data_IF_135825826020
#
_entry.id   IF_135825826020
#
_cell.length_a   1.000
_cell.length_b   1.000
_cell.length_c   1.000
_cell.angle_alpha   90.00
_cell.angle_beta   90.00
_cell.angle_gamma   90.00
#
_symmetry.space_group_name_H-M   'P 1'
#
loop_
_entity.id
_entity.type
_entity.pdbx_description
1 polymer ?
#
# COMPACT_ATOMS: atom_id res chain seq x y z
N UNK A 1 -22.91 -4.60 -22.52
CA UNK A 1 -21.72 -3.92 -21.47
C UNK A 1 -22.52 -3.32 -20.47
N UNK A 2 -21.40 -3.11 -19.48
CA UNK A 2 -21.93 -2.13 -18.32
C UNK A 2 -22.29 -1.02 -18.02
N UNK A 3 -23.06 -0.15 -17.48
CA UNK A 3 -23.47 1.35 -17.92
C UNK A 3 -21.79 2.22 -18.05
N UNK A 4 -21.35 1.72 -16.78
CA UNK A 4 -19.98 2.13 -16.72
C UNK A 4 -18.66 2.00 -18.04
N UNK A 5 -18.77 1.22 -18.62
CA UNK A 5 -17.98 0.60 -20.19
C UNK A 5 -18.68 1.79 -21.07
N UNK A 6 -19.89 1.64 -21.45
CA UNK A 6 -20.54 2.76 -22.16
C UNK A 6 -19.98 4.16 -21.97
N UNK A 7 -20.17 4.38 -20.84
CA UNK A 7 -19.34 5.68 -20.64
C UNK A 7 -17.94 5.90 -20.78
N UNK A 8 -16.89 5.32 -20.09
CA UNK A 8 -15.93 4.85 -20.71
C UNK A 8 -15.17 5.09 -22.58
N UNK A 9 -16.11 4.39 -23.08
CA UNK A 9 -16.25 3.93 -24.48
C UNK A 9 -16.38 5.48 -25.11
N UNK A 10 -17.41 6.24 -24.76
CA UNK A 10 -17.94 7.17 -25.30
C UNK A 10 -16.73 8.98 -24.90
N UNK A 11 -16.41 8.21 -23.38
CA UNK A 11 -15.37 9.53 -22.80
C UNK A 11 -13.82 9.28 -23.74
N UNK A 12 -13.88 8.14 -23.87
CA UNK A 12 -12.29 7.55 -25.03
C UNK A 12 -12.31 8.06 -26.50
N UNK A 13 -13.76 8.42 -27.07
CA UNK A 13 -14.19 8.66 -28.64
C UNK A 13 -13.91 9.58 -28.38
N UNK A 14 -14.01 10.92 -27.78
CA UNK A 14 -14.27 12.16 -27.27
C UNK A 14 -13.73 12.54 -28.38
N UNK A 15 -13.73 13.82 -29.57
CA UNK A 15 -12.54 14.28 -29.88
C UNK A 15 -12.65 15.78 -29.62
N UNK A 16 -13.16 16.15 -28.61
CA UNK A 16 -12.99 17.53 -28.28
C UNK A 16 -12.24 17.93 -27.62
N UNK A 17 -11.06 19.41 -27.93
CA UNK A 17 -9.81 19.55 -27.45
C UNK A 17 -9.66 19.68 -26.03
N UNK A 18 -10.61 19.20 -25.44
CA UNK A 18 -10.30 19.50 -23.59
C UNK A 18 -9.03 18.55 -23.60
N UNK A 19 -7.93 19.65 -22.82
CA UNK A 19 -6.97 18.55 -21.76
C UNK A 19 -7.19 18.41 -20.55
N UNK A 20 -6.74 17.68 -20.08
CA UNK A 20 -6.75 17.15 -18.59
C UNK A 20 -7.87 16.09 -18.24
N UNK A 21 -9.01 15.75 -17.31
CA UNK A 21 -9.59 15.05 -16.87
C UNK A 21 -11.39 15.42 -17.13
N UNK A 22 -11.59 14.50 -18.19
CA UNK A 22 -13.02 14.20 -18.63
C UNK A 22 -13.59 13.07 -17.66
N UNK A 23 -15.24 13.95 -17.19
CA UNK A 23 -16.33 13.51 -16.30
C UNK A 23 -17.26 13.57 -17.00
N UNK A 24 -18.13 12.41 -16.64
CA UNK A 24 -19.47 12.20 -16.73
C UNK A 24 -20.24 11.64 -15.47
N UNK A 25 -20.93 12.22 -15.06
CA UNK A 25 -21.67 12.16 -13.51
C UNK A 25 -21.91 10.46 -13.95
N UNK A 26 -21.91 9.78 -13.09
CA UNK A 26 -22.32 8.28 -13.12
C UNK A 26 -24.60 8.38 -13.09
N UNK A 27 -24.84 8.60 -12.10
CA UNK A 27 -26.25 9.03 -12.20
C UNK A 27 -26.63 10.67 -11.63
N UNK A 28 -27.89 10.97 -12.09
CA UNK A 28 -28.21 11.75 -10.91
C UNK A 28 -29.36 11.58 -10.17
N UNK A 29 -29.45 9.74 -9.77
CA UNK A 29 -30.07 9.36 -8.85
C UNK A 29 -29.34 9.26 -7.15
N UNK A 30 -28.21 9.52 -7.55
CA UNK A 30 -26.81 9.10 -6.77
C UNK A 30 -26.69 10.68 -5.88
N UNK A 31 -26.81 10.98 -4.27
CA UNK A 31 -27.28 11.50 -3.54
C UNK A 31 -25.36 12.18 -4.06
N UNK A 32 -24.26 11.75 -3.72
CA UNK A 32 -22.85 11.84 -4.09
C UNK A 32 -22.71 12.43 -5.17
N UNK A 33 -21.67 13.38 -5.43
CA UNK A 33 -21.30 13.82 -7.01
C UNK A 33 -19.80 13.02 -7.31
N UNK A 34 -20.40 11.37 -7.62
CA UNK A 34 -19.07 10.63 -8.51
C UNK A 34 -19.69 10.84 -10.09
N UNK A 35 -18.17 10.55 -10.31
CA UNK A 35 -18.25 10.75 -11.96
C UNK A 35 -17.48 9.40 -12.46
N UNK A 36 -17.82 8.95 -13.63
CA UNK A 36 -17.20 8.01 -14.49
C UNK A 36 -15.93 9.41 -15.51
N UNK A 37 -14.76 8.68 -15.21
CA UNK A 37 -13.55 9.80 -15.27
C UNK A 37 -12.66 9.16 -16.47
N UNK A 38 -12.00 9.68 -17.45
CA UNK A 38 -11.01 9.30 -18.34
C UNK A 38 -9.28 10.64 -18.17
N UNK A 39 -8.31 10.42 -17.69
CA UNK A 39 -7.35 10.92 -17.87
C UNK A 39 -6.63 11.04 -18.98
N UNK A 40 -7.27 12.08 -19.92
CA UNK A 40 -6.83 12.02 -21.36
C UNK A 40 -5.77 11.95 -21.77
N UNK A 41 -4.54 12.56 -20.72
CA UNK A 41 -3.16 12.64 -21.56
C UNK A 41 -2.49 11.40 -21.43
N UNK A 42 -2.95 10.15 -20.42
CA UNK A 42 -2.66 8.83 -20.36
C UNK A 42 -3.38 7.69 -20.92
N UNK A 43 -5.46 8.57 -21.49
CA UNK A 43 -5.96 7.64 -21.49
C UNK A 43 -6.19 6.55 -21.02
N UNK A 44 -6.28 6.98 -19.84
CA UNK A 44 -6.52 6.10 -18.36
C UNK A 44 -8.18 6.01 -17.89
N UNK A 45 -9.11 4.66 -17.54
CA UNK A 45 -9.61 5.32 -16.81
C UNK A 45 -9.97 4.95 -15.47
N UNK A 46 -10.61 6.05 -15.02
CA UNK A 46 -10.69 6.58 -13.71
C UNK A 46 -12.51 6.68 -13.47
N UNK A 47 -12.55 6.66 -12.21
CA UNK A 47 -13.61 7.14 -11.50
C UNK A 47 -13.52 8.45 -10.28
N UNK A 48 -14.15 9.35 -10.47
CA UNK A 48 -13.91 10.65 -9.45
C UNK A 48 -14.52 11.15 -9.01
N UNK A 49 -14.25 11.19 -7.77
CA UNK A 49 -15.46 11.78 -6.64
C UNK A 49 -15.21 13.09 -6.09
N UNK A 50 -16.11 13.98 -6.28
CA UNK A 50 -15.97 15.30 -6.12
C UNK A 50 -16.12 15.56 -4.06
N UNK A 51 -15.07 16.50 -3.80
CA UNK A 51 -15.36 16.44 -2.24
C UNK A 51 -14.89 17.52 -1.81
N UNK A 52 -14.80 18.16 -0.27
CA UNK A 52 -14.53 19.46 0.18
C UNK A 52 -12.52 19.51 0.30
N UNK A 53 -12.25 20.65 0.14
CA UNK A 53 -10.91 20.47 1.11
C UNK A 53 -10.14 20.07 1.78
N UNK A 54 -11.60 19.78 2.67
CA UNK A 54 -10.79 20.56 4.44
C UNK A 54 -10.80 18.21 5.27
N UNK A 55 -11.18 17.47 4.28
CA UNK A 55 -10.78 16.23 4.19
C UNK A 55 -9.07 15.71 4.18
N UNK A 56 -8.70 15.45 5.35
CA UNK A 56 -7.42 14.91 5.03
C UNK A 56 -7.68 13.24 5.33
N UNK A 57 -6.99 13.29 3.92
CA UNK A 57 -7.62 11.53 3.37
C UNK A 57 -5.68 10.68 3.36
N UNK A 58 -5.66 10.08 4.20
CA UNK A 58 -4.28 9.04 4.50
C UNK A 58 -4.33 8.63 2.67
N UNK A 59 -4.04 8.66 1.83
CA UNK A 59 -4.01 7.51 0.84
C UNK A 59 -2.83 7.01 0.86
N UNK A 60 -1.89 7.13 1.57
CA UNK A 60 -0.26 5.83 1.26
C UNK A 60 -1.05 4.81 1.62
N UNK A 61 -2.06 3.98 2.68
CA UNK A 61 -2.12 2.92 2.90
C UNK A 61 -2.85 2.59 1.44
N UNK A 62 -3.46 2.56 0.33
CA UNK A 62 -3.79 2.70 -0.98
C UNK A 62 -2.36 3.00 -2.47
N UNK A 63 -1.25 3.49 -2.06
CA UNK A 63 -0.10 3.19 -2.84
C UNK A 63 0.17 2.25 -3.64
N UNK A 64 0.37 1.20 -2.53
CA UNK A 64 0.62 -0.43 -2.98
C UNK A 64 -0.34 -1.36 -3.71
N UNK A 65 -1.46 -0.71 -4.17
CA UNK A 65 -2.97 -1.62 -4.86
C UNK A 65 -2.12 -1.91 -6.18
N UNK A 66 -2.25 -3.06 -6.76
CA UNK A 66 -1.88 -3.52 -7.80
C UNK A 66 -2.75 -3.35 -9.07
N UNK A 67 -2.21 -2.41 -10.12
CA UNK A 67 -2.52 -1.84 -11.17
C UNK A 67 -4.44 -1.04 -11.02
N UNK A 68 -4.28 -0.75 -9.40
CA UNK A 68 -5.40 1.06 -9.08
C UNK A 68 -4.47 1.78 -7.58
N UNK A 69 -4.72 3.07 -8.49
CA UNK A 69 -3.96 4.13 -7.79
C UNK A 69 -4.78 5.31 -6.99
N UNK A 70 -4.96 5.35 -6.56
CA UNK A 70 -5.56 6.60 -5.31
C UNK A 70 -5.25 7.66 -5.23
N UNK A 71 -5.84 9.10 -5.78
CA UNK A 71 -4.88 9.80 -6.31
C UNK A 71 -5.89 11.28 -5.76
N UNK A 72 -5.29 12.40 -5.01
CA UNK A 72 -6.39 13.29 -4.99
C UNK A 72 -5.84 14.70 -5.74
N UNK A 73 -6.81 14.99 -6.14
CA UNK A 73 -6.83 16.25 -7.41
C UNK A 73 -7.40 17.76 -7.00
N UNK A 74 -6.57 18.73 -7.51
CA UNK A 74 -7.81 20.31 -7.01
C UNK A 74 -8.67 20.18 -8.11
N UNK A 75 -10.39 20.32 -7.98
CA UNK A 75 -10.78 20.79 -8.94
C UNK A 75 -10.67 22.38 -9.07
N UNK A 76 -10.13 22.01 -10.82
CA UNK A 76 -10.01 23.09 -11.32
C UNK A 76 -10.66 24.51 -11.60
N UNK A 77 -12.21 24.13 -11.55
CA UNK A 77 -13.13 25.19 -11.46
C UNK A 77 -14.19 25.80 -10.26
N UNK A 78 -13.22 25.37 -9.49
CA UNK A 78 -13.81 24.96 -8.23
C UNK A 78 -12.51 25.29 -6.61
N UNK A 79 -11.92 25.84 -6.30
CA UNK A 79 -10.91 25.83 -5.50
C UNK A 79 -10.80 25.17 -3.77
N UNK A 80 -12.29 25.23 -3.58
CA UNK A 80 -13.06 24.77 -2.55
C UNK A 80 -13.05 23.23 -2.39
N UNK A 81 -12.59 22.62 -3.67
CA UNK A 81 -12.90 21.31 -4.00
C UNK A 81 -11.88 20.80 -4.33
N UNK A 82 -11.90 18.98 -4.21
CA UNK A 82 -11.17 18.51 -5.49
C UNK A 82 -11.76 16.78 -5.30
N UNK A 83 -11.10 16.27 -6.63
CA UNK A 83 -11.56 14.99 -6.37
C UNK A 83 -10.64 14.14 -6.01
N UNK A 84 -11.32 12.60 -5.45
CA UNK A 84 -10.55 11.69 -5.34
C UNK A 84 -10.93 10.80 -6.22
N UNK A 85 -9.25 10.68 -7.18
CA UNK A 85 -9.27 9.85 -8.15
C UNK A 85 -9.13 8.22 -7.79
N UNK A 86 -10.02 7.38 -8.46
CA UNK A 86 -9.25 5.83 -8.35
C UNK A 86 -9.17 5.60 -9.77
N UNK A 87 -7.78 5.45 -10.07
CA UNK A 87 -7.34 5.14 -11.76
C UNK A 87 -7.14 3.83 -11.65
N UNK A 88 -7.27 2.99 -13.19
CA UNK A 88 -6.47 1.73 -13.67
C UNK A 88 -5.32 2.37 -14.28
N UNK A 89 -3.61 1.72 -13.39
CA UNK A 89 -2.66 1.82 -14.07
C UNK A 89 -2.49 0.77 -15.06
N UNK A 90 -3.31 -0.55 -15.30
CA UNK A 90 -3.11 -1.41 -16.53
C UNK A 90 -4.06 -1.89 -16.98
N UNK A 91 -4.29 -1.47 -18.66
CA UNK A 91 -5.37 -1.65 -19.24
C UNK A 91 -5.87 -2.87 -19.40
N UNK A 92 -4.79 -4.25 -19.21
CA UNK A 92 -5.40 -5.70 -19.28
C UNK A 92 -6.62 -5.97 -18.21
N UNK A 93 -7.08 -5.16 -17.22
CA UNK A 93 -7.94 -5.80 -15.89
C UNK A 93 -9.19 -4.81 -16.05
N UNK A 94 -9.18 -3.73 -17.48
CA UNK A 94 -10.59 -3.18 -17.51
C UNK A 94 -11.60 -3.42 -17.56
N UNK A 95 -11.91 -4.97 -17.33
CA UNK A 95 -13.44 -5.41 -17.25
C UNK A 95 -13.41 -5.77 -15.58
N UNK A 96 -12.46 -6.15 -14.61
CA UNK A 96 -12.45 -5.88 -13.21
C UNK A 96 -12.49 -5.03 -12.80
N UNK A 97 -11.79 -4.44 -13.44
CA UNK A 97 -11.56 -2.57 -13.12
C UNK A 97 -13.17 -1.66 -13.60
N UNK A 98 -13.80 -1.88 -14.21
CA UNK A 98 -15.54 -1.60 -14.39
C UNK A 98 -16.43 -2.98 -13.32
N UNK A 99 -16.33 -3.74 -12.30
CA UNK A 99 -17.00 -4.15 -11.78
C UNK A 99 -16.32 -3.94 -10.63
N UNK A 100 -15.23 -3.57 -10.23
CA UNK A 100 -15.10 -2.96 -9.20
C UNK A 100 -15.40 -1.78 -8.65
N UNK A 101 -15.27 -0.50 -10.02
CA UNK A 101 -16.05 0.97 -9.98
C UNK A 101 -17.83 1.07 -9.95
N UNK A 102 -18.48 -0.26 -10.39
CA UNK A 102 -19.59 -0.28 -9.80
C UNK A 102 -19.73 -0.71 -8.66
N UNK A 103 -19.60 -1.47 -7.71
CA UNK A 103 -19.35 -2.38 -6.55
C UNK A 103 -18.99 -0.88 -5.52
N UNK A 104 -17.94 0.00 -6.01
CA UNK A 104 -17.52 1.48 -5.00
C UNK A 104 -19.15 2.02 -5.62
N UNK A 105 -19.18 3.01 -6.56
CA UNK A 105 -20.34 3.29 -6.33
C UNK A 105 -21.70 3.47 -5.95
N UNK A 106 -21.70 1.79 -6.12
CA UNK A 106 -23.20 1.18 -5.58
C UNK A 106 -23.20 1.45 -3.91
N UNK A 107 -22.22 1.27 -3.26
CA UNK A 107 -21.62 1.35 -1.88
C UNK A 107 -21.93 2.45 -1.66
N UNK A 108 -21.65 3.64 -1.93
CA UNK A 108 -21.65 5.04 -1.69
C UNK A 108 -23.17 5.76 -2.18
N UNK A 109 -23.98 4.78 -2.63
CA UNK A 109 -25.14 5.56 -3.48
C UNK A 109 -26.14 6.06 -3.28
N UNK A 110 -26.25 5.45 -1.47
CA UNK A 110 -27.29 6.20 -0.45
C UNK A 110 -27.24 7.58 0.33
N UNK A 111 -25.53 7.39 0.69
CA UNK A 111 -25.14 8.45 1.47
C UNK A 111 -24.72 9.80 0.68
N UNK A 112 -25.07 10.70 1.86
CA UNK A 112 -25.00 12.03 1.80
C UNK A 112 -23.78 13.19 2.32
N UNK A 113 -23.66 12.63 3.81
CA UNK A 113 -22.91 13.06 4.32
C UNK A 113 -21.17 12.50 3.73
N UNK A 114 -20.04 13.44 3.25
CA UNK A 114 -19.63 13.42 2.58
C UNK A 114 -18.07 12.55 3.59
N UNK A 115 -18.37 12.67 4.92
CA UNK A 115 -17.42 11.70 5.55
C UNK A 115 -17.14 9.90 5.19
N UNK A 116 -18.97 10.00 5.33
CA UNK A 116 -19.38 8.74 5.62
C UNK A 116 -19.20 7.97 4.31
N UNK A 117 -19.38 8.97 2.92
CA UNK A 117 -18.91 8.19 1.39
C UNK A 117 -17.65 8.13 1.79
N UNK A 118 -16.94 8.81 1.92
CA UNK A 118 -15.24 8.82 1.95
C UNK A 118 -15.05 7.64 1.99
N UNK A 119 -15.21 6.98 3.77
CA UNK A 119 -14.97 5.98 4.36
C UNK A 119 -15.52 4.92 3.85
N UNK A 120 -16.60 4.60 3.84
CA UNK A 120 -17.74 3.79 2.45
C UNK A 120 -16.66 2.67 1.14
N UNK A 121 -16.55 4.17 0.54
CA UNK A 121 -15.60 3.94 -0.53
C UNK A 121 -14.53 3.53 -0.44
N UNK A 122 -13.62 4.39 0.51
CA UNK A 122 -12.39 3.36 1.07
C UNK A 122 -12.54 1.93 1.35
N UNK A 123 -13.60 1.87 2.27
CA UNK A 123 -13.66 0.27 3.34
C UNK A 123 -13.76 -0.65 2.05
N UNK A 124 -14.61 -0.69 0.81
CA UNK A 124 -14.95 -1.54 -0.13
C UNK A 124 -13.36 -1.56 -1.02
N UNK A 125 -12.77 -0.42 -1.13
CA UNK A 125 -11.51 -0.61 -1.96
C UNK A 125 -10.31 -1.37 -0.97
N UNK A 126 -10.73 -1.46 -0.03
CA UNK A 126 -10.02 -2.57 0.77
C UNK A 126 -10.11 -3.40 0.98
N UNK A 127 -11.46 -4.25 0.94
CA UNK A 127 -12.46 -5.24 0.88
C UNK A 127 -11.77 -5.95 -0.65
N UNK A 128 -11.74 -5.19 -1.43
CA UNK A 128 -11.32 -5.33 -3.05
C UNK A 128 -9.86 -5.80 -2.83
N UNK A 129 -9.02 -4.82 -2.62
CA UNK A 129 -7.80 -5.10 -1.99
C UNK A 129 -7.50 -6.54 -1.34
N UNK A 130 -8.06 -6.80 -0.26
CA UNK A 130 -7.82 -7.89 0.21
C UNK A 130 -8.28 -9.62 -0.14
N UNK A 131 -9.33 -9.52 -1.59
CA UNK A 131 -9.30 -10.16 -2.55
C UNK A 131 -8.02 -10.33 -3.41
N UNK A 132 -7.77 -9.83 -4.03
CA UNK A 132 -6.67 -8.86 -5.17
C UNK A 132 -5.28 -9.97 -4.60
N UNK A 133 -5.16 -9.61 -3.12
CA UNK A 133 -3.96 -9.40 -2.67
C UNK A 133 -3.41 -11.21 -2.10
N UNK A 134 -4.94 -11.62 -2.24
CA UNK A 134 -5.26 -13.15 -1.75
C UNK A 134 -5.20 -14.20 -3.38
N UNK A 135 -5.44 -13.43 -4.26
CA UNK A 135 -5.01 -13.95 -5.43
C UNK A 135 -3.38 -13.65 -6.64
N UNK A 136 -2.78 -12.71 -5.94
CA UNK A 136 -1.47 -12.51 -6.11
C UNK A 136 0.15 -13.14 -5.83
N UNK A 137 -0.61 -14.44 -4.90
CA UNK A 137 0.50 -14.36 -4.29
C UNK A 137 1.55 -15.22 -4.53
N UNK A 138 3.03 -14.93 -5.15
CA UNK A 138 3.91 -15.10 -5.01
C UNK A 138 3.94 -14.37 -3.31
N UNK A 139 4.36 -15.15 -2.23
CA UNK A 139 4.25 -14.44 -1.04
C UNK A 139 6.03 -13.78 -1.18
N UNK A 140 6.73 -13.48 0.10
CA UNK A 140 7.70 -13.53 0.27
C UNK A 140 8.74 -14.46 -0.75
N UNK A 141 9.97 -14.22 -0.93
CA UNK A 141 10.49 -14.68 -1.82
C UNK A 141 11.69 -15.59 -0.44
N UNK A 142 12.39 -16.99 -0.28
CA UNK A 142 12.94 -17.23 0.27
C UNK A 142 13.93 -16.84 1.22
N UNK A 143 14.40 -15.43 0.62
CA UNK A 143 15.46 -14.96 0.86
C UNK A 143 14.91 -13.76 1.85
N UNK A 144 13.75 -13.03 1.41
CA UNK A 144 13.07 -11.80 2.15
C UNK A 144 12.34 -12.77 3.52
N UNK A 145 12.08 -13.99 3.36
CA UNK A 145 11.42 -14.84 4.19
C UNK A 145 12.49 -14.91 4.98
N UNK A 146 13.54 -14.89 4.87
CA UNK A 146 14.82 -15.53 5.88
C UNK A 146 15.23 -14.35 6.61
N UNK A 147 15.06 -12.73 5.38
CA UNK A 147 15.34 -11.29 6.37
C UNK A 147 14.28 -11.11 7.82
N UNK A 148 13.46 -11.35 7.15
CA UNK A 148 12.38 -10.95 7.88
C UNK A 148 12.15 -11.85 9.34
N UNK A 149 12.31 -13.21 8.93
CA UNK A 149 12.81 -14.38 10.20
C UNK A 149 13.79 -13.84 11.13
N UNK A 150 14.97 -13.18 10.48
CA UNK A 150 16.28 -12.87 11.27
C UNK A 150 15.61 -11.41 12.13
N UNK A 151 15.07 -10.47 11.30
CA UNK A 151 14.45 -9.51 12.02
C UNK A 151 13.37 -10.00 13.25
N UNK A 152 12.84 -10.58 13.25
CA UNK A 152 11.86 -11.23 14.10
C UNK A 152 12.26 -11.92 15.30
N UNK A 153 13.15 -12.58 15.01
CA UNK A 153 14.19 -13.53 16.04
C UNK A 153 15.13 -12.26 16.65
N UNK A 154 15.40 -11.28 16.50
CA UNK A 154 16.06 -10.27 17.21
C UNK A 154 15.02 -9.53 18.01
N UNK A 155 14.32 -9.16 17.16
CA UNK A 155 12.70 -8.03 17.88
C UNK A 155 12.31 -9.60 19.04
N UNK A 156 11.78 -10.32 18.99
CA UNK A 156 11.41 -11.43 20.45
C UNK A 156 12.56 -11.47 21.14
N UNK A 157 13.54 -11.92 20.99
CA UNK A 157 14.81 -12.10 22.08
C UNK A 157 14.76 -10.47 22.50
N UNK A 158 14.93 -9.07 22.02
CA UNK A 158 15.07 -7.85 22.61
C UNK A 158 13.61 -8.11 23.18
N UNK A 159 12.65 -8.13 22.93
CA UNK A 159 11.47 -7.98 23.77
C UNK A 159 10.93 -8.57 25.16
N UNK A 160 12.05 -9.73 25.50
CA UNK A 160 12.18 -10.76 26.24
C UNK A 160 13.17 -9.83 27.44
N UNK A 161 13.95 -9.24 26.66
CA UNK A 161 15.02 -8.95 27.70
C UNK A 161 15.10 -7.40 28.02
N UNK A 162 13.86 -6.36 26.93
CA UNK A 162 13.70 -4.76 27.42
C UNK A 162 12.72 -4.43 28.37
N UNK A 163 13.45 -3.78 29.31
CA UNK A 163 12.29 -2.88 30.17
C UNK A 163 11.30 -1.80 29.32
N UNK A 164 11.71 -1.70 28.55
CA UNK A 164 10.73 -0.57 27.56
C UNK A 164 10.30 -1.54 26.26
N UNK A 165 9.17 -1.82 25.98
CA UNK A 165 8.72 -2.47 25.37
C UNK A 165 7.61 -1.59 23.86
N UNK A 166 7.60 -0.47 24.72
CA UNK A 166 7.26 0.63 23.68
C UNK A 166 8.56 1.07 22.52
N UNK A 167 9.35 1.68 23.12
CA UNK A 167 10.93 2.15 22.42
C UNK A 167 11.13 0.66 21.40
N UNK A 168 11.79 -0.56 22.24
CA UNK A 168 11.41 -1.78 21.12
C UNK A 168 10.82 -1.78 19.99
N UNK A 169 9.66 -1.99 20.12
CA UNK A 169 8.79 -1.96 18.68
C UNK A 169 8.95 -0.37 18.06
N UNK A 170 8.67 0.60 18.65
CA UNK A 170 9.08 1.92 17.55
C UNK A 170 10.29 1.73 16.92
N UNK A 171 11.51 1.17 17.41
CA UNK A 171 12.73 0.94 16.76
C UNK A 171 12.32 0.30 15.56
N UNK A 172 11.63 -0.99 15.71
CA UNK A 172 11.40 -1.53 14.51
C UNK A 172 10.63 -1.06 13.27
N UNK A 173 11.70 -0.66 12.05
CA UNK A 173 10.94 -0.03 10.68
C UNK A 173 11.59 -0.75 9.39
N UNK A 174 12.20 -1.94 9.49
CA UNK A 174 12.30 -2.71 8.47
C UNK A 174 11.25 -3.21 7.78
N UNK A 175 10.01 -2.91 8.37
CA UNK A 175 8.92 -3.35 7.48
C UNK A 175 8.71 -1.99 6.59
N UNK A 176 8.52 -0.89 7.04
CA UNK A 176 8.42 0.12 6.37
C UNK A 176 9.42 0.50 5.15
N UNK A 177 10.63 -0.38 4.76
CA UNK A 177 11.39 -0.24 3.85
C UNK A 177 12.66 0.95 4.14
N UNK A 178 13.03 1.06 5.52
CA UNK A 178 13.79 1.82 5.72
C UNK A 178 15.01 1.19 5.56
N UNK A 179 15.86 2.18 5.47
CA UNK A 179 17.48 1.93 5.18
C UNK A 179 18.42 0.63 6.04
N UNK A 180 17.48 0.94 6.93
CA UNK A 180 17.93 -0.08 8.14
C UNK A 180 16.62 -0.84 8.97
N UNK A 181 16.94 -1.97 9.51
CA UNK A 181 15.82 -3.04 10.01
C UNK A 181 15.74 -2.29 11.71
N UNK A 182 16.40 -1.67 12.43
CA UNK A 182 15.88 -0.94 13.47
C UNK A 182 16.31 0.09 13.84
N UNK A 183 16.09 1.48 14.36
CA UNK A 183 16.75 2.47 14.43
C UNK A 183 15.28 3.61 15.42
N UNK A 184 16.34 4.06 16.75
CA UNK A 184 15.45 4.72 17.27
C UNK A 184 16.61 6.05 17.96
N UNK A 185 16.06 7.08 18.09
CA UNK A 185 17.25 8.20 18.14
C UNK A 185 18.08 8.40 17.52
N UNK A 186 19.54 8.49 18.35
CA UNK A 186 20.82 8.43 17.33
C UNK A 186 21.38 7.00 17.41
N UNK A 187 20.85 5.69 17.47
CA UNK A 187 21.21 4.48 16.82
C UNK A 187 20.62 3.96 16.14
N UNK A 188 20.95 3.08 15.51
CA UNK A 188 20.97 2.13 14.72
C UNK A 188 21.05 0.90 14.73
N UNK A 189 20.71 -0.03 13.49
CA UNK A 189 20.58 -1.63 13.85
C UNK A 189 20.05 -2.04 12.72
N UNK A 190 21.43 -3.02 12.38
CA UNK A 190 20.90 -3.95 11.03
C UNK A 190 21.52 -5.33 11.32
N UNK A 191 20.21 -6.38 11.16
CA UNK A 191 19.88 -7.92 10.69
C UNK A 191 20.40 -8.20 9.68
N UNK A 192 21.40 -9.07 9.69
CA UNK A 192 21.96 -9.99 8.32
C UNK A 192 21.78 -11.30 8.56
N UNK A 193 20.75 -12.27 7.74
CA UNK A 193 20.81 -13.48 8.07
C UNK A 193 21.22 -14.50 7.07
N UNK A 194 22.18 -15.27 7.28
CA UNK A 194 22.86 -16.31 6.55
C UNK A 194 22.29 -17.77 6.87
N UNK A 195 22.43 -18.24 5.71
CA UNK A 195 21.95 -19.80 5.70
C UNK A 195 23.42 -20.85 5.42
N UNK A 196 23.87 -21.62 6.51
CA UNK A 196 23.99 -22.86 5.69
C UNK A 196 26.20 -22.72 6.01
N UNK A 197 26.70 -23.84 5.42
CA UNK A 197 28.00 -23.94 5.78
C UNK A 197 28.79 -22.41 5.86
N UNK A 198 28.38 -21.44 4.86
CA UNK A 198 29.39 -19.87 4.75
C UNK A 198 29.00 -18.88 5.52
N UNK A 199 29.30 -18.97 6.86
CA UNK A 199 28.81 -18.13 8.06
C UNK A 199 29.76 -17.17 7.67
N UNK A 200 30.25 -16.97 7.16
CA UNK A 200 32.09 -16.27 7.24
C UNK A 200 31.88 -14.36 6.59
N UNK A 201 30.71 -14.57 5.58
CA UNK A 201 30.75 -13.98 4.73
C UNK A 201 29.11 -12.87 5.24
N UNK A 202 29.49 -11.66 5.44
CA UNK A 202 27.89 -10.69 5.42
C UNK A 202 27.70 -10.14 3.91
N UNK A 203 26.90 -9.91 3.57
CA UNK A 203 26.72 -9.14 2.34
C UNK A 203 25.72 -7.81 3.27
N UNK A 204 26.48 -6.40 2.48
CA UNK A 204 25.43 -5.67 2.93
C UNK A 204 25.52 -5.00 0.95
N UNK A 205 23.64 -4.94 1.42
CA UNK A 205 23.69 -4.50 -0.02
C UNK A 205 23.28 -2.67 -0.49
N UNK A 206 24.01 -2.42 0.06
CA UNK A 206 24.26 -0.80 -0.12
C UNK A 206 24.73 -0.55 0.95
N UNK A 207 25.55 0.78 0.98
CA UNK A 207 26.86 1.45 1.56
C UNK A 207 26.12 2.57 2.81
N UNK A 208 24.69 2.84 2.15
CA UNK A 208 24.03 3.84 3.23
C UNK A 208 23.52 3.03 4.52
N UNK A 209 23.29 1.86 4.05
CA UNK A 209 23.14 0.54 5.35
C UNK A 209 24.79 1.14 6.56
N UNK A 210 25.70 1.15 5.96
CA UNK A 210 26.73 1.22 6.65
C UNK A 210 27.25 3.08 7.44
N UNK A 211 26.22 3.18 6.52
CA UNK A 211 26.66 5.24 6.66
C UNK A 211 26.35 6.14 8.41
N UNK A 212 27.17 6.23 9.01
CA UNK A 212 27.27 6.76 10.35
C UNK A 212 26.89 8.28 10.67
N UNK A 213 26.63 8.84 9.55
CA UNK A 213 26.21 10.47 9.49
C UNK A 213 24.96 10.68 10.49
N UNK A 214 25.50 10.91 11.57
CA UNK A 214 23.85 11.42 12.32
C UNK A 214 23.83 9.93 13.49
N UNK A 215 24.71 8.90 13.34
CA UNK A 215 24.45 7.87 14.50
C UNK A 215 25.30 8.11 15.21
N UNK A 216 25.62 7.91 16.85
CA UNK A 216 26.67 7.47 17.67
C UNK A 216 26.45 6.13 17.65
N UNK A 217 26.02 5.44 17.39
CA UNK A 217 26.15 3.53 17.10
C UNK A 217 25.47 3.01 15.80
N UNK A 218 26.12 2.23 15.02
CA UNK A 218 25.22 1.46 14.46
C UNK A 218 25.86 0.31 14.58
N UNK A 219 24.92 -1.21 14.97
CA UNK A 219 24.74 -2.06 15.40
C UNK A 219 24.86 -3.01 14.36
N UNK A 220 25.37 -4.01 13.86
CA UNK A 220 25.25 -5.41 12.83
C UNK A 220 25.00 -6.61 14.08
N UNK A 221 23.76 -6.89 13.85
CA UNK A 221 23.44 -8.30 14.46
C UNK A 221 23.63 -9.32 13.36
N UNK A 222 24.15 -10.22 13.28
CA UNK A 222 24.50 -11.38 12.12
C UNK A 222 23.73 -12.50 13.05
N UNK A 223 22.65 -13.32 12.50
CA UNK A 223 22.01 -14.64 12.53
C UNK A 223 22.28 -15.52 11.29
N UNK A 224 22.81 -16.77 12.06
CA UNK A 224 23.41 -17.77 11.07
C UNK A 224 22.17 -19.12 11.59
N UNK A 225 22.11 -18.93 10.07
CA UNK A 225 20.58 -20.03 10.43
C UNK A 225 21.16 -21.77 9.84
N UNK A 226 20.36 -22.98 10.34
CA UNK A 226 20.76 -24.00 9.58
C UNK A 226 19.55 -24.50 8.80
N UNK A 227 19.31 -24.85 7.89
CA UNK A 227 17.91 -25.20 7.22
C UNK A 227 17.80 -26.64 7.14
N UNK A 228 16.73 -26.74 8.32
CA UNK A 228 16.01 -28.22 8.13
C UNK A 228 14.54 -28.63 7.77
N UNK A 229 14.81 -30.20 7.27
CA UNK A 229 13.23 -30.29 6.53
C UNK A 229 12.11 -30.32 7.59
N UNK A 230 12.60 -30.87 9.01
CA UNK A 230 11.65 -31.65 9.58
C UNK A 230 11.99 -31.14 10.87
N UNK A 231 12.74 -30.18 11.75
CA UNK A 231 12.62 -29.76 12.55
C UNK A 231 12.70 -28.28 12.70
N UNK A 232 12.59 -27.21 13.39
CA UNK A 232 12.65 -25.80 13.31
C UNK A 232 11.24 -24.77 13.62
N UNK A 233 11.58 -23.62 13.46
CA UNK A 233 10.68 -22.50 14.04
C UNK A 233 10.34 -21.95 12.06
N UNK A 234 9.13 -22.13 11.61
CA UNK A 234 8.59 -21.07 10.92
C UNK A 234 8.54 -19.83 11.30
N UNK A 235 8.54 -19.12 9.88
CA UNK A 235 8.10 -17.40 9.85
C UNK A 235 6.75 -17.30 10.79
N UNK A 236 5.90 -17.91 10.20
CA UNK A 236 4.47 -17.80 10.97
C UNK A 236 4.70 -17.57 12.33
N UNK A 237 5.27 -18.86 12.62
CA UNK A 237 5.47 -19.29 14.20
C UNK A 237 5.65 -18.36 15.01
N UNK A 238 7.20 -17.85 14.47
CA UNK A 238 7.55 -16.81 14.85
C UNK A 238 6.87 -15.67 15.04
N UNK A 239 6.14 -15.13 14.18
CA UNK A 239 5.28 -13.67 14.32
C UNK A 239 4.39 -14.02 15.58
N UNK A 240 3.60 -15.31 15.49
CA UNK A 240 2.23 -15.39 16.14
C UNK A 240 2.98 -15.42 17.85
N UNK A 241 3.96 -16.10 17.94
CA UNK A 241 4.47 -15.30 19.11
C UNK A 241 5.08 -14.26 19.73
N UNK A 242 5.17 -13.59 18.88
CA UNK A 242 5.57 -12.01 19.29
C UNK A 242 4.06 -11.44 19.38
N UNK A 243 3.05 -12.07 18.64
CA UNK A 243 1.66 -11.25 18.63
C UNK A 243 0.79 -11.57 19.84
N UNK A 244 1.49 -12.66 20.69
CA UNK A 244 0.55 -13.25 22.23
C UNK A 244 1.22 -12.22 23.62
#
# INVERSE_FOLDING_TARGET
>A
MTKINEIWYELENDTSSSTGLLLRRYSSAILTDVYIALRKSEKTRCIALKLKNDNVLNLARYANLKDIKAELIPDEKDSTKNFLLILLSNKLHEDIFASLCEDLINGISTFSDEKIVVQELLNRLEKWKSLFDKASAEGLSPEEQRGLYGELFFLRKWILESNNLKNTLQSWVGPELAIRDFQLSDWALEVKTTHGNNHQKIQINSERQLDTENLNSLILYHLSLEVQQQNGQTLNSIAEEIIQ
#
